data_IF_924859875802
#
_entry.id   IF_924859875802
#
_cell.length_a   1.000
_cell.length_b   1.000
_cell.length_c   1.000
_cell.angle_alpha   90.00
_cell.angle_beta   90.00
_cell.angle_gamma   90.00
#
_symmetry.space_group_name_H-M   'P 1'
#
loop_
_entity.id
_entity.type
_entity.pdbx_description
1 polymer ?
#
# COMPACT_ATOMS: atom_id res chain seq x y z
N UNK A 1 -22.69 26.37 -53.51
CA UNK A 1 -22.91 25.88 -51.75
C UNK A 1 -23.19 26.77 -50.94
N UNK A 2 -24.22 25.92 -50.13
CA UNK A 2 -25.07 27.30 -48.92
C UNK A 2 -24.04 27.17 -47.95
N UNK A 3 -24.08 28.41 -47.33
CA UNK A 3 -22.56 28.66 -46.28
C UNK A 3 -23.61 28.36 -44.83
N UNK A 4 -24.15 28.24 -44.45
CA UNK A 4 -24.78 27.14 -43.21
C UNK A 4 -24.74 25.59 -43.46
N UNK A 5 -25.06 25.13 -44.98
CA UNK A 5 -25.01 23.56 -44.97
C UNK A 5 -23.10 23.36 -45.15
N UNK A 6 -22.86 24.07 -45.70
CA UNK A 6 -20.83 24.21 -45.11
C UNK A 6 -20.12 24.12 -43.80
N UNK A 7 -20.97 25.32 -42.77
CA UNK A 7 -20.68 25.56 -41.68
C UNK A 7 -20.78 24.21 -40.93
N UNK A 8 -22.21 23.54 -40.85
CA UNK A 8 -22.68 22.37 -40.57
C UNK A 8 -22.01 21.13 -40.43
N UNK A 9 -21.67 20.63 -41.89
CA UNK A 9 -20.33 19.94 -42.17
C UNK A 9 -19.30 20.34 -42.04
N UNK A 10 -18.73 21.83 -41.74
CA UNK A 10 -17.13 21.47 -40.82
C UNK A 10 -17.00 21.44 -39.27
N UNK A 11 -18.36 21.64 -38.04
CA UNK A 11 -18.75 21.65 -37.18
C UNK A 11 -18.67 19.86 -36.77
N UNK A 12 -18.98 19.15 -38.01
CA UNK A 12 -19.49 17.50 -37.67
C UNK A 12 -18.46 16.49 -38.20
N UNK A 13 -17.70 17.23 -38.77
CA UNK A 13 -16.14 16.96 -39.12
C UNK A 13 -15.39 17.13 -37.65
N UNK A 14 -15.46 18.06 -36.86
CA UNK A 14 -14.57 18.82 -36.23
C UNK A 14 -14.91 17.98 -34.80
N UNK A 15 -16.21 17.79 -34.71
CA UNK A 15 -16.72 16.96 -33.94
C UNK A 15 -16.45 15.44 -33.90
N UNK A 16 -16.46 14.61 -35.31
CA UNK A 16 -15.97 13.26 -35.49
C UNK A 16 -14.52 13.51 -34.95
N UNK A 17 -13.74 14.66 -35.45
CA UNK A 17 -12.07 14.07 -35.45
C UNK A 17 -11.93 14.24 -33.80
N UNK A 18 -12.44 15.02 -32.86
CA UNK A 18 -12.62 15.19 -31.18
C UNK A 18 -13.24 14.13 -30.79
N UNK A 19 -14.10 13.28 -31.13
CA UNK A 19 -14.14 12.11 -30.85
C UNK A 19 -13.48 11.02 -30.82
N UNK A 20 -12.54 11.04 -32.20
CA UNK A 20 -11.88 10.22 -32.51
C UNK A 20 -10.50 10.17 -31.56
N UNK A 21 -10.16 11.64 -31.39
CA UNK A 21 -8.88 12.01 -30.52
C UNK A 21 -9.45 11.38 -29.30
N UNK A 22 -10.02 11.46 -28.69
CA UNK A 22 -10.37 11.37 -27.28
C UNK A 22 -10.59 9.78 -27.07
N UNK A 23 -11.29 9.14 -27.94
CA UNK A 23 -10.83 7.69 -27.70
C UNK A 23 -9.74 7.30 -27.70
N UNK A 24 -8.46 7.31 -28.88
CA UNK A 24 -7.10 7.23 -28.86
C UNK A 24 -6.25 7.94 -27.50
N UNK A 25 -6.88 8.60 -26.94
CA UNK A 25 -6.07 8.97 -25.68
C UNK A 25 -6.45 8.48 -23.93
N UNK A 26 -7.96 7.84 -24.61
CA UNK A 26 -8.64 7.01 -23.16
C UNK A 26 -7.65 5.69 -23.43
N UNK A 27 -6.87 5.45 -24.09
CA UNK A 27 -5.90 3.87 -24.54
C UNK A 27 -5.19 3.93 -23.01
N UNK A 28 -5.47 3.38 -21.78
CA UNK A 28 -4.48 2.95 -20.52
C UNK A 28 -3.88 1.87 -21.08
N UNK A 29 -2.52 1.73 -20.88
CA UNK A 29 -1.90 0.26 -21.79
C UNK A 29 -2.21 -0.86 -21.06
N UNK A 30 -2.58 -1.80 -22.32
CA UNK A 30 -2.72 -3.12 -21.82
C UNK A 30 -2.15 -3.43 -20.38
N UNK A 31 -1.16 -2.92 -19.81
CA UNK A 31 -0.64 -3.83 -18.48
C UNK A 31 -1.13 -3.36 -17.64
N UNK A 32 -1.71 -1.80 -17.73
CA UNK A 32 -2.30 -1.19 -16.37
C UNK A 32 -3.56 -1.94 -16.46
N UNK A 33 -4.33 -2.42 -17.60
CA UNK A 33 -5.55 -3.21 -17.43
C UNK A 33 -5.59 -4.35 -17.15
N UNK A 34 -4.81 -4.98 -16.87
CA UNK A 34 -4.60 -6.49 -16.71
C UNK A 34 -3.94 -6.42 -15.05
N UNK A 35 -3.29 -5.52 -14.86
CA UNK A 35 -3.25 -5.56 -13.32
C UNK A 35 -4.52 -5.01 -12.43
N UNK A 36 -5.40 -4.13 -13.55
CA UNK A 36 -6.53 -4.08 -12.36
C UNK A 36 -7.28 -4.94 -12.19
N UNK A 37 -7.58 -5.75 -13.43
CA UNK A 37 -8.61 -6.60 -13.02
C UNK A 37 -8.01 -7.90 -12.14
N UNK A 38 -6.77 -8.18 -12.00
CA UNK A 38 -6.32 -9.23 -11.11
C UNK A 38 -5.95 -8.74 -9.87
N UNK A 39 -6.03 -7.22 -9.32
CA UNK A 39 -6.50 -6.74 -8.55
C UNK A 39 -7.95 -6.68 -8.07
N UNK A 40 -8.87 -6.44 -8.72
CA UNK A 40 -10.39 -6.97 -9.21
C UNK A 40 -10.86 -8.35 -8.15
N UNK A 41 -10.70 -9.16 -9.21
CA UNK A 41 -10.27 -10.57 -8.59
C UNK A 41 -9.76 -10.98 -7.51
N UNK A 42 -8.36 -10.12 -6.94
CA UNK A 42 -8.17 -10.57 -5.66
C UNK A 42 -9.12 -9.98 -4.34
N UNK A 43 -9.80 -8.63 -4.70
CA UNK A 43 -10.52 -8.30 -3.79
C UNK A 43 -11.78 -8.88 -3.85
N UNK A 44 -12.29 -9.21 -4.54
CA UNK A 44 -13.47 -10.51 -4.89
C UNK A 44 -13.51 -11.59 -3.26
N UNK A 45 -11.85 -11.80 -3.37
CA UNK A 45 -11.62 -12.73 -2.15
C UNK A 45 -11.62 -12.43 -0.77
N UNK A 46 -11.40 -11.07 -0.45
CA UNK A 46 -11.03 -10.32 0.61
C UNK A 46 -12.29 -10.66 1.45
N UNK A 47 -12.04 -10.31 2.71
CA UNK A 47 -11.00 -9.31 3.38
C UNK A 47 -9.89 -9.91 3.76
N UNK A 48 -8.56 -9.36 3.90
CA UNK A 48 -7.44 -9.78 4.01
C UNK A 48 -6.87 -9.20 5.61
N UNK A 49 -5.82 -9.85 6.09
CA UNK A 49 -4.78 -8.67 6.75
C UNK A 49 -3.62 -8.86 6.57
N UNK A 50 -3.25 -7.23 6.27
CA UNK A 50 -2.29 -7.13 5.27
C UNK A 50 -1.23 -7.31 6.61
N UNK A 51 -0.24 -8.10 5.98
CA UNK A 51 1.41 -8.18 6.89
C UNK A 51 2.22 -7.76 6.02
N UNK A 52 3.06 -6.60 7.00
CA UNK A 52 4.00 -6.17 6.62
C UNK A 52 5.05 -5.80 7.27
N UNK A 53 6.50 -6.52 6.55
CA UNK A 53 7.96 -6.69 7.37
C UNK A 53 8.71 -5.57 6.79
N UNK A 54 9.96 -5.24 7.02
CA UNK A 54 11.27 -4.90 6.75
C UNK A 54 12.27 -5.16 5.52
N UNK A 55 12.73 -6.27 6.28
CA UNK A 55 13.57 -6.39 5.38
C UNK A 55 14.13 -7.89 4.76
N UNK A 56 14.74 -8.52 4.57
CA UNK A 56 15.13 -9.60 4.30
C UNK A 56 15.36 -10.87 5.24
N UNK A 57 16.18 -10.81 6.12
CA UNK A 57 15.97 -11.74 7.20
C UNK A 57 14.61 -12.11 7.52
N UNK A 58 13.75 -10.80 7.79
CA UNK A 58 12.87 -11.29 8.81
C UNK A 58 12.25 -12.24 7.68
N UNK A 59 11.66 -11.82 5.92
CA UNK A 59 10.85 -12.41 4.96
C UNK A 59 11.51 -13.81 5.18
N UNK A 60 13.22 -14.23 5.35
CA UNK A 60 13.45 -15.50 4.85
C UNK A 60 12.85 -15.85 6.00
N UNK A 61 12.89 -15.82 7.73
CA UNK A 61 12.72 -16.69 8.71
C UNK A 61 10.87 -16.64 8.52
N UNK A 62 10.26 -15.90 8.12
CA UNK A 62 8.41 -15.69 8.05
C UNK A 62 8.09 -17.35 6.46
N UNK A 63 8.70 -16.79 5.63
CA UNK A 63 8.69 -17.74 4.48
C UNK A 63 9.45 -19.26 5.00
N UNK A 64 10.19 -19.15 5.97
CA UNK A 64 11.28 -20.44 6.44
C UNK A 64 10.47 -21.40 7.10
N UNK A 65 9.71 -21.01 7.84
CA UNK A 65 8.68 -21.73 8.66
C UNK A 65 7.54 -22.65 8.05
N UNK A 66 7.46 -22.32 6.54
CA UNK A 66 6.24 -23.38 5.33
C UNK A 66 4.64 -23.29 6.00
N UNK A 67 4.39 -22.13 6.98
CA UNK A 67 2.81 -21.91 6.99
C UNK A 67 2.04 -21.04 6.22
N UNK A 68 2.86 -20.18 5.97
CA UNK A 68 2.50 -19.61 4.19
C UNK A 68 2.39 -20.39 2.83
N UNK A 69 1.16 -20.14 2.18
CA UNK A 69 0.42 -20.77 1.36
C UNK A 69 0.39 -19.91 0.44
N UNK A 70 0.71 -19.96 -0.77
CA UNK A 70 0.50 -19.11 -1.56
C UNK A 70 -1.01 -19.15 -2.56
N UNK A 71 -1.52 -18.26 -2.86
CA UNK A 71 -2.58 -18.50 -3.88
C UNK A 71 -2.28 -19.01 -5.21
N UNK A 72 -2.83 -20.29 -5.57
CA UNK A 72 -2.65 -21.01 -6.42
C UNK A 72 -2.79 -19.98 -7.75
N UNK A 73 -3.49 -19.38 -7.87
CA UNK A 73 -4.20 -18.19 -9.50
C UNK A 73 -3.03 -17.02 -9.25
N UNK A 74 -3.64 -16.56 -8.08
CA UNK A 74 -2.55 -14.82 -8.40
C UNK A 74 -1.13 -14.95 -6.61
N UNK A 75 0.08 -16.19 -6.77
CA UNK A 75 0.34 -15.80 -6.05
C UNK A 75 1.54 -14.49 -5.47
N UNK A 76 1.09 -13.50 -6.36
CA UNK A 76 1.92 -11.95 -6.05
C UNK A 76 1.28 -10.97 -7.01
N UNK A 77 1.62 -9.98 -7.27
CA UNK A 77 1.31 -8.64 -7.99
C UNK A 77 2.41 -7.98 -7.54
N UNK A 78 3.05 -7.22 -8.31
CA UNK A 78 3.86 -6.52 -7.99
C UNK A 78 4.03 -4.86 -8.66
N UNK A 79 3.89 -4.32 -7.30
CA UNK A 79 3.50 -3.09 -7.45
C UNK A 79 4.15 -1.77 -6.94
N UNK A 80 4.37 -0.71 -7.62
CA UNK A 80 5.75 0.44 -7.32
C UNK A 80 6.93 -0.04 -6.83
N UNK A 81 7.49 -0.81 -7.41
CA UNK A 81 8.45 -1.56 -7.09
C UNK A 81 8.30 -2.90 -5.97
N UNK A 82 7.39 -2.71 -5.21
CA UNK A 82 7.07 -3.66 -4.27
C UNK A 82 6.38 -5.00 -4.50
N UNK A 83 6.86 -5.88 -3.80
CA UNK A 83 6.27 -7.18 -4.24
C UNK A 83 5.07 -7.66 -3.35
N UNK A 84 3.70 -7.92 -3.58
CA UNK A 84 2.87 -8.43 -2.57
C UNK A 84 2.28 -9.75 -2.76
N UNK A 85 2.91 -10.69 -2.14
CA UNK A 85 2.55 -11.96 -1.79
C UNK A 85 1.03 -12.41 -1.68
N UNK A 86 0.05 -12.71 -2.33
CA UNK A 86 -1.01 -12.99 -1.56
C UNK A 86 -1.33 -14.33 -1.34
N UNK A 87 -1.91 -15.15 -0.21
CA UNK A 87 -1.82 -16.09 0.23
C UNK A 87 -2.60 -16.62 1.28
N UNK A 88 -2.68 -17.30 2.03
CA UNK A 88 -2.99 -18.17 3.73
C UNK A 88 -1.72 -18.55 4.62
N UNK A 89 -2.10 -17.81 5.79
CA UNK A 89 -0.96 -18.39 7.03
C UNK A 89 -2.43 -19.18 7.63
N UNK A 90 -2.41 -20.62 8.00
CA UNK A 90 -3.02 -21.44 8.42
C UNK A 90 -4.74 -21.08 7.92
N UNK A 91 -6.05 -20.42 8.33
CA UNK A 91 -7.13 -21.05 7.55
C UNK A 91 -7.27 -19.00 7.21
N UNK A 92 -6.40 -18.73 7.99
CA UNK A 92 -6.56 -16.88 7.58
C UNK A 92 -5.57 -16.25 6.01
N UNK A 93 -6.68 -15.04 5.44
CA UNK A 93 -6.46 -15.13 4.23
C UNK A 93 -5.56 -13.45 4.18
N UNK A 94 -4.11 -14.00 3.53
CA UNK A 94 -3.45 -13.01 3.98
C UNK A 94 -2.78 -12.35 2.45
N UNK A 95 -2.35 -10.95 2.58
CA UNK A 95 -1.15 -10.58 1.67
C UNK A 95 -0.55 -9.50 2.83
N UNK A 96 1.11 -10.43 2.24
CA UNK A 96 2.54 -9.79 2.87
C UNK A 96 2.73 -8.95 1.88
N UNK A 97 3.24 -7.99 2.35
CA UNK A 97 4.19 -7.23 2.00
C UNK A 97 5.86 -6.84 2.59
N UNK A 98 7.25 -6.66 2.32
CA UNK A 98 8.31 -5.78 2.72
C UNK A 98 8.41 -4.46 1.88
N UNK A 99 8.12 -3.66 3.07
CA UNK A 99 8.04 -1.95 3.01
C UNK A 99 9.64 -1.30 2.53
N UNK A 100 10.73 -2.24 3.26
CA UNK A 100 11.70 -1.42 3.18
C UNK A 100 12.32 -0.66 4.30
N UNK A 101 13.51 0.12 4.52
CA UNK A 101 13.80 0.35 5.70
C UNK A 101 13.38 2.04 5.89
N UNK A 102 13.05 2.23 6.90
CA UNK A 102 12.65 3.64 7.33
C UNK A 102 10.73 3.70 7.23
N UNK A 103 10.67 5.03 8.04
CA UNK A 103 8.86 5.53 8.55
C UNK A 103 8.24 5.85 6.80
N UNK A 104 9.03 6.52 6.12
CA UNK A 104 8.51 6.50 4.87
C UNK A 104 8.45 5.29 3.91
N UNK A 105 8.86 4.39 3.90
CA UNK A 105 8.87 3.31 3.19
C UNK A 105 7.55 2.10 4.24
N UNK A 106 7.56 2.57 5.30
CA UNK A 106 6.36 1.71 5.99
C UNK A 106 4.96 2.20 5.50
N UNK A 107 5.33 3.58 5.85
CA UNK A 107 4.07 4.79 5.54
C UNK A 107 3.33 4.30 4.11
N UNK A 108 4.19 3.89 2.79
CA UNK A 108 4.07 3.82 1.65
C UNK A 108 3.18 2.91 1.54
N UNK A 109 4.30 1.68 1.89
CA UNK A 109 3.50 0.29 1.41
C UNK A 109 2.32 0.51 2.13
N UNK A 110 2.01 0.71 3.43
CA UNK A 110 0.60 0.47 4.08
C UNK A 110 -0.43 1.21 3.15
N UNK A 111 -0.20 2.55 2.86
CA UNK A 111 -1.01 3.22 2.29
C UNK A 111 -1.44 2.33 0.93
N UNK A 112 -0.24 2.04 0.04
CA UNK A 112 -0.56 0.97 -1.34
C UNK A 112 -1.26 -0.26 -0.90
N UNK A 113 -1.05 -0.76 0.32
CA UNK A 113 -1.76 -1.98 1.03
C UNK A 113 -3.50 -1.82 1.15
N UNK A 114 -3.79 -0.85 1.89
CA UNK A 114 -5.05 0.23 2.10
C UNK A 114 -5.95 -0.04 0.83
N UNK A 115 -5.18 0.71 0.15
CA UNK A 115 -5.68 1.38 -1.51
C UNK A 115 -6.47 0.59 -2.37
N UNK A 116 -5.44 -0.13 -2.59
CA UNK A 116 -5.80 -1.36 -3.32
C UNK A 116 -6.02 -2.60 -3.24
N UNK A 117 -6.02 -3.01 -1.86
CA UNK A 117 -6.56 -4.30 -1.65
C UNK A 117 -7.36 -3.91 -0.48
N UNK A 118 -8.62 -5.20 -0.93
CA UNK A 118 -9.70 -5.19 0.56
C UNK A 118 -9.37 -5.67 1.81
N UNK A 119 -8.73 -5.10 2.42
CA UNK A 119 -7.66 -5.50 3.64
C UNK A 119 -8.92 -4.63 4.96
N UNK A 120 -8.50 -5.85 6.11
CA UNK A 120 -9.59 -5.64 7.37
C UNK A 120 -8.95 -4.92 8.53
N UNK A 121 -7.75 -5.56 8.12
CA UNK A 121 -6.42 -4.47 9.32
C UNK A 121 -4.89 -5.15 9.03
N UNK A 122 -4.23 -4.21 9.15
CA UNK A 122 -2.54 -4.66 9.00
C UNK A 122 -1.92 -5.18 10.40
N UNK A 123 -1.11 -5.73 10.25
CA UNK A 123 -0.29 -6.39 10.78
C UNK A 123 1.37 -6.12 10.76
N UNK A 124 2.13 -5.23 11.13
CA UNK A 124 3.39 -4.89 11.34
C UNK A 124 4.28 -5.06 12.34
N UNK A 125 5.43 -6.37 11.44
CA UNK A 125 6.57 -7.25 12.37
C UNK A 125 7.30 -7.07 11.73
N UNK A 126 8.46 -7.06 13.20
CA UNK A 126 9.65 -7.11 12.63
C UNK A 126 10.78 -7.33 13.89
N UNK A 127 12.28 -7.02 14.09
CA UNK A 127 12.66 -7.13 14.98
C UNK A 127 13.24 -5.78 15.60
N UNK A 128 13.55 -5.24 17.09
CA UNK A 128 13.54 -4.48 17.31
C UNK A 128 14.11 -4.43 18.91
N UNK A 129 15.13 -3.50 18.93
CA UNK A 129 16.06 -3.16 20.36
C UNK A 129 15.04 -2.76 21.37
N UNK A 130 15.45 -3.38 22.05
CA UNK A 130 14.58 -3.02 23.45
C UNK A 130 15.65 -1.99 24.27
N UNK A 131 14.52 -1.10 25.25
CA UNK A 131 14.82 -0.18 26.12
C UNK A 131 14.94 -0.85 27.52
N UNK A 132 13.96 -1.59 27.60
CA UNK A 132 13.50 -2.03 29.27
C UNK A 132 14.89 -2.98 29.54
N UNK A 133 15.07 -2.72 30.77
CA UNK A 133 16.65 -3.46 31.61
C UNK A 133 16.00 -4.84 32.40
N UNK A 134 14.45 -5.03 31.77
CA UNK A 134 13.91 -6.39 32.13
C UNK A 134 13.55 -6.87 31.38
N UNK A 135 13.75 -6.93 30.15
CA UNK A 135 13.48 -7.85 28.97
C UNK A 135 14.78 -8.60 28.53
N UNK A 136 14.05 -9.56 27.68
CA UNK A 136 15.65 -10.32 27.40
C UNK A 136 15.58 -10.45 25.53
N UNK A 137 16.77 -10.66 25.06
CA UNK A 137 16.79 -11.13 23.66
C UNK A 137 15.75 -12.47 23.45
N UNK A 138 14.99 -11.94 22.40
CA UNK A 138 13.99 -12.78 21.63
C UNK A 138 12.88 -13.08 22.98
N UNK A 139 12.49 -12.12 23.59
CA UNK A 139 11.30 -11.63 23.44
C UNK A 139 10.60 -10.67 22.95
N UNK A 140 9.03 -11.00 23.05
CA UNK A 140 8.06 -10.69 21.52
C UNK A 140 7.34 -9.64 22.26
N UNK A 141 7.46 -8.65 22.15
CA UNK A 141 6.26 -7.55 22.30
C UNK A 141 5.56 -7.01 21.50
N UNK A 142 4.11 -6.75 22.22
CA UNK A 142 3.00 -6.25 21.34
C UNK A 142 2.81 -4.74 21.86
N UNK A 143 3.05 -3.57 21.42
CA UNK A 143 2.70 -2.98 21.84
C UNK A 143 1.42 -2.21 21.56
N UNK A 144 1.00 -1.10 22.75
CA UNK A 144 -0.69 -0.75 22.91
C UNK A 144 -0.51 0.61 22.17
N UNK A 145 0.74 1.35 22.44
CA UNK A 145 0.65 2.68 21.60
C UNK A 145 2.22 3.14 20.82
N UNK A 146 2.40 3.41 19.78
CA UNK A 146 3.66 3.95 19.20
C UNK A 146 4.00 5.25 19.33
N UNK A 147 4.82 5.30 19.06
CA UNK A 147 5.37 7.28 19.15
C UNK A 147 6.75 7.23 18.28
N UNK A 148 6.95 8.38 17.43
CA UNK A 148 7.52 8.68 16.88
C UNK A 148 8.54 9.56 17.33
N UNK A 149 9.92 9.08 17.57
CA UNK A 149 10.47 10.37 18.21
C UNK A 149 11.73 11.44 17.26
N UNK A 150 11.98 11.01 15.87
CA UNK A 150 12.09 11.73 14.79
C UNK A 150 11.80 12.91 14.53
N UNK A 151 10.73 13.24 15.30
CA UNK A 151 9.98 14.49 14.99
C UNK A 151 9.62 15.55 16.05
N UNK A 152 10.64 16.49 16.25
CA UNK A 152 10.58 17.32 17.10
C UNK A 152 10.12 18.78 16.84
N UNK A 153 8.94 19.17 17.10
CA UNK A 153 8.68 20.60 17.08
C UNK A 153 9.12 21.13 18.82
N UNK A 154 9.60 22.57 18.75
CA UNK A 154 10.11 22.83 20.06
C UNK A 154 8.76 23.98 20.12
N UNK A 155 8.01 23.55 21.25
CA UNK A 155 7.15 24.65 21.50
C UNK A 155 7.70 25.46 22.09
N UNK A 156 8.00 26.72 21.69
CA UNK A 156 7.92 27.82 22.27
C UNK A 156 6.82 28.09 23.21
N UNK A 157 6.98 27.90 24.52
CA UNK A 157 6.52 28.25 25.78
C UNK A 157 6.40 29.51 25.78
N UNK A 158 5.70 30.48 25.48
CA UNK A 158 5.90 31.50 25.79
C UNK A 158 5.24 31.59 27.37
N UNK A 159 6.22 32.47 28.56
CA UNK A 159 6.14 32.49 29.48
C UNK A 159 5.54 33.12 30.03
N UNK A 160 3.74 33.02 29.90
CA UNK A 160 2.72 33.60 31.17
C UNK A 160 3.15 32.77 32.26
N UNK A 161 3.71 33.14 33.30
CA UNK A 161 4.04 32.90 34.98
C UNK A 161 2.93 31.89 35.02
N UNK A 162 3.17 30.68 34.70
CA UNK A 162 2.92 29.74 35.62
C UNK A 162 3.63 28.29 35.97
N UNK A 163 4.15 28.27 36.32
CA UNK A 163 5.45 27.29 36.50
C UNK A 163 5.04 25.46 36.30
N UNK A 164 5.66 24.85 35.76
CA UNK A 164 4.87 23.82 35.67
C UNK A 164 6.61 22.80 36.40
N UNK A 165 6.80 22.44 37.20
CA UNK A 165 7.46 21.33 38.48
C UNK A 165 7.50 20.18 38.01
N UNK A 166 8.43 19.33 37.32
CA UNK A 166 8.51 17.79 37.35
C UNK A 166 8.86 17.81 38.86
#
# INVERSE_FOLDING_TARGET
MDPEKFAKYCLSIVVLISLVVVVNASSLPSSRRSKYEILKQINRNGPYIGLITVYAPEETAFFGNGAFKPNPNHPFVDLSGRRFKIGKVHDKKVIYVRCGIGMVNAAAATQQMVDLFNVAGIVHFGIAGNVNNSMSIGDVSIPKQLADTGLWDWVVIYLTTSFITF
#
